data_IF_078544453194
#
_entry.id   IF_078544453194
#
_cell.length_a   1.000
_cell.length_b   1.000
_cell.length_c   1.000
_cell.angle_alpha   90.00
_cell.angle_beta   90.00
_cell.angle_gamma   90.00
#
_symmetry.space_group_name_H-M   'P 1'
#
loop_
_entity.id
_entity.type
_entity.pdbx_description
1 polymer ?
#
# COMPACT_ATOMS: atom_id res chain seq x y z
N UNK A 1 13.40 -2.28 -7.31
CA UNK A 1 12.44 -1.44 -6.02
C UNK A 1 12.24 -2.66 -5.21
N UNK A 2 11.74 -2.60 -4.03
CA UNK A 2 11.53 -3.85 -2.85
C UNK A 2 9.99 -4.54 -3.40
N UNK A 3 10.20 -5.95 -3.74
CA UNK A 3 9.38 -6.49 -3.99
C UNK A 3 7.66 -6.23 -2.30
N UNK A 4 6.90 -5.97 -2.74
CA UNK A 4 5.78 -5.26 -2.30
C UNK A 4 5.35 -6.88 -2.03
N UNK A 5 4.69 -7.08 -0.62
CA UNK A 5 3.39 -8.19 -0.80
C UNK A 5 2.43 -8.15 0.13
N UNK A 6 1.08 -8.46 -0.29
CA UNK A 6 0.03 -7.96 0.45
C UNK A 6 -0.34 -9.05 1.55
N UNK A 7 -0.92 -8.57 2.27
CA UNK A 7 -1.43 -9.50 3.49
C UNK A 7 -2.87 -9.06 4.36
N UNK A 8 -3.54 -10.22 3.83
CA UNK A 8 -5.44 -10.42 4.08
C UNK A 8 -5.01 -9.20 5.81
N UNK A 9 -6.08 -8.46 5.86
CA UNK A 9 -6.69 -8.30 7.16
C UNK A 9 -8.35 -8.85 6.98
N UNK A 10 -9.17 -8.87 5.36
CA UNK A 10 -10.03 -8.99 5.42
C UNK A 10 -10.52 -8.83 4.07
N UNK A 11 -11.83 -9.40 3.69
CA UNK A 11 -11.95 -9.31 2.17
C UNK A 11 -11.93 -7.88 1.63
N UNK A 12 -12.11 -6.60 2.33
CA UNK A 12 -12.42 -5.31 1.21
C UNK A 12 -10.68 -4.40 2.57
N UNK A 13 -9.64 -4.98 3.13
CA UNK A 13 -8.35 -4.76 3.30
C UNK A 13 -7.33 -5.51 3.22
N UNK A 14 -6.51 -5.23 2.70
CA UNK A 14 -5.36 -5.49 2.96
C UNK A 14 -3.92 -5.27 2.81
N UNK A 15 -3.34 -5.60 4.01
CA UNK A 15 -1.75 -4.62 4.04
C UNK A 15 -1.05 -4.58 2.61
N UNK A 16 -0.09 -3.69 2.88
CA UNK A 16 1.01 -3.59 1.84
C UNK A 16 2.36 -3.70 2.27
N UNK A 17 2.84 -4.35 2.82
CA UNK A 17 4.22 -4.79 3.39
C UNK A 17 5.43 -4.93 2.18
N UNK A 18 6.52 -4.07 3.15
CA UNK A 18 8.01 -4.49 2.31
C UNK A 18 8.37 -5.68 2.10
N UNK A 19 9.32 -6.24 1.76
CA UNK A 19 9.98 -7.34 1.58
C UNK A 19 10.79 -7.84 3.11
N UNK A 20 11.12 -6.29 3.60
CA UNK A 20 10.98 -6.56 5.34
C UNK A 20 10.04 -6.57 6.30
N UNK A 21 9.00 -6.74 5.48
CA UNK A 21 7.59 -6.84 6.56
C UNK A 21 7.03 -5.61 6.77
N UNK A 22 7.56 -4.08 6.67
CA UNK A 22 7.50 -3.05 7.06
C UNK A 22 5.55 -2.77 6.22
N UNK A 23 4.96 -1.79 7.20
CA UNK A 23 3.66 -1.93 6.96
C UNK A 23 4.20 -0.10 6.06
N UNK A 24 3.54 -0.36 4.61
CA UNK A 24 3.70 0.91 3.81
C UNK A 24 2.45 1.42 3.50
N UNK A 25 1.36 0.69 3.94
CA UNK A 25 -0.10 1.65 3.47
C UNK A 25 -1.06 0.11 3.38
N UNK A 26 -2.63 0.50 2.93
CA UNK A 26 -3.75 -0.64 2.70
C UNK A 26 -3.77 -0.35 1.14
N UNK A 27 -4.52 -1.65 0.67
CA UNK A 27 -5.29 -1.25 -0.54
C UNK A 27 -6.95 -1.86 0.50
N UNK A 28 -7.89 -0.86 0.41
CA UNK A 28 -9.08 -0.74 0.51
C UNK A 28 -9.79 -0.52 -0.47
N UNK A 29 -11.12 -1.59 -0.58
CA UNK A 29 -12.12 -2.06 -1.68
C UNK A 29 -12.94 -0.87 -1.56
N UNK A 30 -13.14 0.48 -1.70
CA UNK A 30 -14.19 1.55 -1.68
C UNK A 30 -14.82 1.97 -3.13
N UNK A 31 -16.40 1.58 -3.46
CA UNK A 31 -17.24 1.76 -4.35
C UNK A 31 -16.79 0.58 -5.81
N UNK A 32 -16.51 -0.33 -4.94
CA UNK A 32 -15.77 -1.42 -6.58
C UNK A 32 -14.57 -1.39 -6.48
N UNK A 33 -13.71 -0.36 -6.15
CA UNK A 33 -12.28 0.11 -6.86
C UNK A 33 -11.19 0.18 -5.35
N UNK A 34 -10.21 -0.59 -5.59
CA UNK A 34 -8.99 -0.78 -4.93
C UNK A 34 -8.19 0.33 -5.00
N UNK A 35 -7.99 1.41 -3.44
CA UNK A 35 -7.64 1.97 -3.23
C UNK A 35 -6.51 2.24 -2.70
N UNK A 36 -5.01 2.31 -2.97
CA UNK A 36 -3.99 2.48 -2.06
C UNK A 36 -3.66 3.68 -0.80
N UNK A 37 -4.00 3.10 0.30
CA UNK A 37 -3.93 4.14 1.38
C UNK A 37 -2.50 4.06 1.92
N UNK A 38 -1.93 4.96 1.92
CA UNK A 38 -0.53 5.56 2.02
C UNK A 38 -0.53 5.08 3.75
N UNK A 39 0.71 4.48 4.23
CA UNK A 39 0.76 4.59 5.81
C UNK A 39 2.62 4.92 6.02
N UNK A 40 3.27 5.73 6.90
CA UNK A 40 3.87 6.06 7.10
C UNK A 40 4.07 5.88 9.05
N UNK A 41 5.86 5.53 9.39
CA UNK A 41 5.81 5.97 10.92
C UNK A 41 6.76 7.35 11.04
N UNK A 42 6.13 7.57 12.58
CA UNK A 42 7.06 8.31 12.90
C UNK A 42 8.19 7.80 13.92
N UNK A 43 9.24 7.90 14.29
CA UNK A 43 10.14 8.25 15.38
C UNK A 43 10.43 7.11 16.42
N UNK A 44 8.92 7.36 16.73
CA UNK A 44 8.22 6.70 17.88
C UNK A 44 7.51 5.46 17.35
N UNK A 45 7.43 5.00 16.14
CA UNK A 45 6.52 4.34 15.58
C UNK A 45 4.97 4.32 15.37
N UNK A 46 4.90 5.69 15.52
CA UNK A 46 3.03 5.96 15.43
C UNK A 46 2.82 6.18 14.12
N UNK A 47 1.55 5.59 13.73
CA UNK A 47 1.13 5.63 12.67
C UNK A 47 0.97 7.01 12.15
N UNK A 48 1.45 7.01 10.52
CA UNK A 48 0.89 8.58 10.15
C UNK A 48 0.49 7.97 8.61
N UNK A 49 -1.23 8.75 8.68
CA UNK A 49 -2.36 8.40 7.71
C UNK A 49 -1.86 9.04 6.91
N UNK A 50 -1.85 8.20 5.18
CA UNK A 50 -1.05 9.28 4.43
C UNK A 50 0.20 9.61 4.30
N UNK A 51 1.09 9.10 5.00
CA UNK A 51 2.48 9.57 4.86
C UNK A 51 3.55 8.53 4.36
N UNK A 52 5.06 8.37 4.78
CA UNK A 52 5.69 7.26 4.59
C UNK A 52 6.24 7.29 3.29
N UNK A 53 7.10 6.37 3.20
CA UNK A 53 7.62 6.23 1.31
C UNK A 53 6.55 6.19 0.39
N UNK A 54 5.47 6.04 -0.19
CA UNK A 54 4.65 5.55 -0.70
C UNK A 54 3.58 6.61 -0.71
N UNK A 55 3.88 8.04 0.15
CA UNK A 55 2.81 9.36 0.01
C UNK A 55 2.39 9.62 -1.11
N UNK A 56 3.05 9.83 -2.08
CA UNK A 56 2.75 9.96 -3.96
C UNK A 56 2.17 9.12 -4.30
N UNK A 57 1.66 7.96 -4.00
CA UNK A 57 0.93 7.14 -4.33
C UNK A 57 -0.75 7.10 -3.85
N UNK A 58 -0.48 7.55 -2.75
CA UNK A 58 -1.93 7.50 -2.07
C UNK A 58 -3.02 8.02 -3.15
N UNK A 59 -4.14 7.20 -2.35
CA UNK A 59 -5.47 7.06 -3.49
C UNK A 59 -5.28 6.39 -4.86
N UNK A 60 -4.01 5.82 -5.22
CA UNK A 60 -3.92 5.15 -6.33
C UNK A 60 -5.16 3.88 -6.41
N UNK A 61 -5.25 3.97 -7.69
CA UNK A 61 -6.49 2.86 -7.82
C UNK A 61 -6.06 1.65 -8.81
N UNK A 62 -6.27 0.80 -8.36
CA UNK A 62 -6.62 -0.78 -9.12
C UNK A 62 -7.61 -1.15 -9.27
N UNK A 63 -8.08 -2.13 -10.33
CA UNK A 63 -8.92 -2.80 -10.83
C UNK A 63 -9.12 -4.05 -10.09
N UNK A 64 -7.84 -4.57 -9.93
CA UNK A 64 -8.09 -6.14 -8.76
C UNK A 64 -6.75 -5.97 -7.95
N UNK A 65 -6.63 -7.24 -7.06
CA UNK A 65 -5.41 -7.14 -6.58
C UNK A 65 -3.96 -8.18 -7.31
N UNK A 66 -3.35 -7.69 -8.61
CA UNK A 66 -2.66 -8.20 -8.95
C UNK A 66 -1.26 -7.12 -8.40
N UNK A 67 -0.46 -8.66 -7.65
CA UNK A 67 0.72 -8.22 -6.83
C UNK A 67 1.47 -7.61 -7.61
N UNK A 68 1.67 -8.20 -9.27
CA UNK A 68 2.88 -7.70 -9.97
C UNK A 68 2.31 -6.07 -10.54
N UNK A 69 1.50 -6.04 -10.64
CA UNK A 69 0.62 -4.56 -11.55
C UNK A 69 0.84 -3.80 -10.55
N UNK A 70 0.09 -4.48 -8.92
CA UNK A 70 0.82 -3.13 -7.64
C UNK A 70 2.35 -3.27 -7.25
N UNK A 71 2.91 -4.15 -7.87
CA UNK A 71 4.63 -3.94 -7.33
C UNK A 71 5.07 -2.66 -8.09
N UNK A 72 4.54 -2.68 -9.42
CA UNK A 72 4.95 -1.99 -10.50
C UNK A 72 4.58 -0.84 -10.49
N UNK A 73 3.35 -0.62 -10.31
CA UNK A 73 2.80 0.49 -10.14
C UNK A 73 3.40 2.00 -9.18
N UNK A 74 3.42 0.64 -7.56
CA UNK A 74 3.85 1.32 -5.98
C UNK A 74 5.26 1.56 -6.17
N UNK A 75 6.32 1.28 -7.08
CA UNK A 75 7.92 1.43 -7.00
C UNK A 75 8.01 2.29 -8.62
N UNK A 76 7.26 2.64 -9.19
CA UNK A 76 7.46 3.34 -10.50
C UNK A 76 8.17 4.90 -10.09
N UNK A 77 9.57 5.19 -10.52
CA UNK A 77 9.75 6.30 -9.65
C UNK A 77 8.84 6.94 -10.70
N UNK A 78 8.83 8.99 -10.13
CA UNK A 78 7.67 9.47 -10.80
C UNK A 78 8.65 10.37 -11.34
#
# INVERSE_FOLDING_TARGET
MKQLTLSRVNDLVYRVLTAQGEHVGNLKLINAVWKFKAIGADAQGEVIPGGGPLTHRHNMTFSTLDVAEINTRLNAAD
#
